data_IF_929228317492
#
_entry.id   IF_929228317492
#
_cell.length_a   1.000
_cell.length_b   1.000
_cell.length_c   1.000
_cell.angle_alpha   90.00
_cell.angle_beta   90.00
_cell.angle_gamma   90.00
#
_symmetry.space_group_name_H-M   'P 1'
#
loop_
_entity.id
_entity.type
_entity.pdbx_description
1 polymer ?
#
# COMPACT_ATOMS: atom_id res chain seq x y z
N UNK A 1 12.68 -10.07 -2.31
CA UNK A 1 12.40 -8.52 -2.25
C UNK A 1 11.66 -9.04 -3.50
N UNK A 2 10.27 -8.30 -3.63
CA UNK A 2 9.59 -8.06 -4.69
C UNK A 2 10.09 -7.59 -6.52
N UNK A 3 10.78 -6.78 -6.22
CA UNK A 3 10.92 -5.45 -7.46
C UNK A 3 12.92 -6.21 -7.47
N UNK A 4 13.30 -6.55 -6.96
CA UNK A 4 14.80 -7.01 -7.15
C UNK A 4 14.78 -8.96 -7.51
N UNK A 5 14.64 -9.25 -6.08
CA UNK A 5 14.74 -10.98 -6.51
C UNK A 5 13.97 -11.27 -7.07
N UNK A 6 12.47 -11.14 -6.95
CA UNK A 6 11.62 -11.70 -7.98
C UNK A 6 11.35 -11.06 -9.41
N UNK A 7 11.68 -10.06 -9.09
CA UNK A 7 11.48 -9.47 -10.48
C UNK A 7 10.25 -8.98 -11.23
N UNK A 8 9.50 -8.21 -10.12
CA UNK A 8 8.03 -7.91 -9.96
C UNK A 8 8.44 -6.71 -10.99
N UNK A 9 7.43 -6.10 -11.47
CA UNK A 9 6.89 -5.16 -12.26
C UNK A 9 6.28 -3.87 -11.58
N UNK A 10 5.37 -4.93 -10.81
CA UNK A 10 4.44 -4.41 -10.12
C UNK A 10 3.80 -4.79 -8.61
N UNK A 11 3.69 -3.83 -7.94
CA UNK A 11 3.63 -4.87 -5.84
C UNK A 11 2.47 -3.58 -5.58
N UNK A 12 1.49 -3.66 -4.50
CA UNK A 12 0.20 -3.32 -4.00
C UNK A 12 0.73 -3.22 -2.60
N UNK A 13 0.58 -2.05 -2.15
CA UNK A 13 0.94 -2.50 -0.30
C UNK A 13 -0.82 -1.72 -0.22
N UNK A 14 -1.29 -2.57 0.68
CA UNK A 14 -2.67 -2.27 0.86
C UNK A 14 -2.15 -2.70 2.66
N UNK A 15 -3.41 -1.56 2.94
CA UNK A 15 -3.07 -1.55 4.46
C UNK A 15 -4.90 -0.85 5.04
N UNK A 16 -5.51 -0.89 5.95
CA UNK A 16 -6.57 -0.66 6.71
C UNK A 16 -6.63 0.24 8.16
N UNK A 17 -7.53 1.14 8.43
CA UNK A 17 -7.44 1.62 9.75
C UNK A 17 -6.23 2.94 10.16
N UNK A 18 -5.81 2.19 11.37
CA UNK A 18 -4.30 2.78 11.83
C UNK A 18 -3.30 3.02 11.21
N UNK A 19 -2.86 1.46 10.13
CA UNK A 19 -1.94 1.13 9.14
C UNK A 19 -1.57 2.22 8.35
N UNK A 20 -2.69 2.63 8.03
CA UNK A 20 -3.02 3.42 6.78
C UNK A 20 -1.49 4.42 6.57
N UNK A 21 -1.38 5.09 7.76
CA UNK A 21 0.48 6.21 7.65
C UNK A 21 1.41 5.04 7.66
N UNK A 22 1.27 3.83 8.12
CA UNK A 22 2.96 3.27 8.11
C UNK A 22 2.51 2.15 6.58
N UNK A 23 1.58 2.61 6.02
CA UNK A 23 1.71 2.17 3.97
C UNK A 23 2.23 3.23 3.54
N UNK A 24 1.63 4.36 3.71
CA UNK A 24 2.50 5.52 3.08
C UNK A 24 4.17 5.70 3.51
N UNK A 25 4.17 5.32 4.70
CA UNK A 25 5.96 5.51 4.82
C UNK A 25 6.67 4.54 4.45
N UNK A 26 6.33 3.22 4.35
CA UNK A 26 6.82 2.06 3.15
C UNK A 26 7.06 2.54 2.17
N UNK A 27 6.07 2.81 1.55
CA UNK A 27 5.93 3.02 0.24
C UNK A 27 6.76 4.63 0.25
N UNK A 28 6.85 5.41 0.90
CA UNK A 28 8.20 5.94 1.03
C UNK A 28 9.48 5.95 0.84
N UNK A 29 10.09 5.32 2.29
CA UNK A 29 11.41 4.54 2.66
C UNK A 29 11.48 3.43 0.85
N UNK A 30 10.00 2.49 1.07
CA UNK A 30 11.38 1.77 -0.28
C UNK A 30 11.44 2.46 -1.48
N UNK A 31 10.62 3.78 -2.04
CA UNK A 31 10.88 4.70 -3.27
C UNK A 31 12.09 5.54 -2.97
N UNK A 32 12.41 6.08 -1.73
CA UNK A 32 13.64 7.02 -1.71
C UNK A 32 14.07 6.78 -1.15
N UNK A 33 15.02 5.67 -0.47
CA UNK A 33 15.45 4.77 0.22
C UNK A 33 16.58 3.64 -0.05
N UNK A 34 15.64 2.98 -0.47
CA UNK A 34 16.11 1.38 -0.97
C UNK A 34 15.99 1.49 -2.57
N UNK A 35 14.94 2.09 -3.38
CA UNK A 35 14.47 1.14 -4.81
C UNK A 35 14.84 2.80 -5.37
N UNK A 36 15.80 3.78 -5.12
CA UNK A 36 16.08 4.86 -5.43
C UNK A 36 16.18 5.47 -7.21
N UNK A 37 15.20 5.79 -7.89
CA UNK A 37 15.39 6.18 -9.16
C UNK A 37 14.66 4.56 -9.91
N UNK A 38 14.54 3.48 -8.97
CA UNK A 38 14.18 2.31 -10.06
C UNK A 38 12.64 1.81 -10.22
N UNK A 39 12.06 2.80 -8.72
CA UNK A 39 10.29 2.47 -8.63
C UNK A 39 9.50 3.83 -8.05
N UNK A 40 8.34 4.25 -8.79
CA UNK A 40 7.54 4.81 -8.42
C UNK A 40 6.34 4.57 -7.76
N UNK A 41 5.72 5.51 -7.80
CA UNK A 41 3.94 5.16 -7.30
C UNK A 41 3.32 5.55 -8.72
N UNK A 42 2.79 4.52 -9.46
CA UNK A 42 1.90 4.12 -10.87
C UNK A 42 1.18 5.46 -10.68
N UNK A 43 1.31 6.18 -11.92
CA UNK A 43 -0.27 7.45 -11.89
C UNK A 43 -1.31 6.73 -11.85
N UNK A 44 -2.92 7.63 -10.96
CA UNK A 44 -3.65 7.18 -10.43
C UNK A 44 -3.45 5.52 -9.62
N UNK A 45 -2.18 5.31 -8.91
CA UNK A 45 -1.97 4.20 -8.42
C UNK A 45 -2.47 4.31 -7.00
N UNK A 46 -3.31 4.99 -6.29
CA UNK A 46 -3.43 5.34 -4.83
C UNK A 46 -4.83 5.05 -5.22
N UNK A 47 -5.67 3.89 -4.45
CA UNK A 47 -7.37 4.00 -3.91
C UNK A 47 -7.22 3.93 -2.48
N UNK A 48 -8.43 4.84 -2.33
CA UNK A 48 -8.88 4.85 -0.87
C UNK A 48 -10.07 4.31 -0.96
N UNK A 49 -10.73 3.92 0.58
CA UNK A 49 -12.06 4.02 0.19
C UNK A 49 -12.55 3.06 1.85
N UNK A 50 -13.60 2.82 1.66
CA UNK A 50 -13.66 2.12 3.65
C UNK A 50 -14.78 0.44 2.92
N UNK A 51 -14.34 -0.61 4.00
CA UNK A 51 -15.28 -1.60 3.82
C UNK A 51 -15.92 -1.96 5.03
N UNK A 52 -17.18 -2.56 5.57
CA UNK A 52 -17.47 -3.28 6.47
C UNK A 52 -17.15 -4.40 7.14
N UNK A 53 -17.17 -4.10 8.32
CA UNK A 53 -16.22 -5.32 9.08
C UNK A 53 -17.01 -5.57 10.19
N UNK A 54 -17.30 -7.04 10.58
CA UNK A 54 -18.37 -7.08 11.71
C UNK A 54 -16.83 -7.34 13.01
N UNK A 55 -17.37 -6.48 13.86
CA UNK A 55 -16.10 -6.94 15.27
C UNK A 55 -16.92 -8.12 15.72
N UNK A 56 -15.67 -8.19 16.88
CA UNK A 56 -15.75 -9.85 18.06
C UNK A 56 -17.12 -9.68 18.75
N UNK A 57 -17.58 -8.43 18.25
CA UNK A 57 -19.10 -8.44 19.38
C UNK A 57 -20.18 -8.42 18.10
N UNK A 58 -19.98 -8.79 17.07
CA UNK A 58 -20.79 -8.44 16.05
C UNK A 58 -21.66 -7.04 15.77
N UNK A 59 -20.85 -6.07 15.83
CA UNK A 59 -21.26 -4.71 15.42
C UNK A 59 -20.64 -4.57 13.84
N UNK A 60 -21.50 -4.15 13.49
CA UNK A 60 -20.86 -3.35 11.90
C UNK A 60 -19.85 -2.50 12.81
N UNK A 61 -18.73 -2.45 11.69
CA UNK A 61 -18.27 -1.34 11.68
C UNK A 61 -17.62 -0.73 10.54
N UNK A 62 -16.88 0.47 10.13
CA UNK A 62 -16.40 1.25 8.78
C UNK A 62 -15.09 1.64 9.06
N UNK A 63 -14.22 0.39 8.05
CA UNK A 63 -13.02 0.82 8.49
C UNK A 63 -12.62 1.29 6.96
N UNK A 64 -11.44 2.37 6.68
CA UNK A 64 -11.23 3.22 5.95
C UNK A 64 -10.12 2.11 5.27
N UNK A 65 -9.51 1.63 4.03
CA UNK A 65 -8.19 1.21 3.55
C UNK A 65 -7.53 1.77 2.56
N UNK A 66 -6.88 2.15 2.58
CA UNK A 66 -5.64 2.55 1.25
C UNK A 66 -5.03 1.23 0.55
N UNK A 67 -4.79 1.35 -0.89
CA UNK A 67 -4.11 0.76 -1.94
C UNK A 67 -3.24 1.52 -2.41
N UNK A 68 -1.68 1.40 -2.38
CA UNK A 68 -0.84 2.27 -3.26
C UNK A 68 -0.16 1.55 -3.63
N UNK A 69 -0.04 1.67 -5.37
CA UNK A 69 0.71 0.51 -6.47
C UNK A 69 1.84 1.34 -6.62
N UNK A 70 3.08 0.59 -6.96
CA UNK A 70 4.35 0.83 -6.95
C UNK A 70 4.87 0.33 -7.86
N UNK A 71 5.50 0.46 -9.18
CA UNK A 71 5.47 -0.06 -10.23
C UNK A 71 7.46 0.65 -10.77
N UNK A 72 7.62 -0.54 -11.41
CA UNK A 72 9.30 -0.54 -11.58
C UNK A 72 9.26 0.80 -13.21
N UNK A 73 10.57 1.31 -12.59
CA UNK A 73 10.71 2.89 -14.05
C UNK A 73 10.97 1.68 -15.30
#
# INVERSE_FOLDING_TARGET
MQFTTQGAEEVVIKSRGRFISRAVDVAEVARKRFLEGQIDIAPNGIEVGSEEFDNKEGKRIRVSYVEIKLIKK
#
